data_IF_133270073083
#
_entry.id   IF_133270073083
#
_cell.length_a   1.000
_cell.length_b   1.000
_cell.length_c   1.000
_cell.angle_alpha   90.00
_cell.angle_beta   90.00
_cell.angle_gamma   90.00
#
_symmetry.space_group_name_H-M   'P 1'
#
loop_
_entity.id
_entity.type
_entity.pdbx_description
1 polymer ?
#
# COMPACT_ATOMS: atom_id res chain seq x y z
N UNK A 1 33.75 -35.32 -17.46
CA UNK A 1 34.05 -33.78 -17.22
C UNK A 1 33.22 -32.74 -17.61
N UNK A 2 33.06 -33.09 -19.00
CA UNK A 2 32.25 -31.94 -19.88
C UNK A 2 31.06 -31.86 -19.29
N UNK A 3 30.07 -32.49 -18.87
CA UNK A 3 28.64 -32.50 -18.68
C UNK A 3 28.69 -31.42 -17.16
N UNK A 4 29.43 -31.75 -16.04
CA UNK A 4 29.56 -30.59 -15.11
C UNK A 4 29.94 -29.08 -15.31
N UNK A 5 29.81 -28.71 -16.80
CA UNK A 5 30.54 -27.24 -17.51
C UNK A 5 29.28 -26.60 -17.90
N UNK A 6 28.38 -27.65 -18.47
CA UNK A 6 27.24 -27.12 -19.35
C UNK A 6 26.21 -27.06 -18.10
N UNK A 7 25.78 -27.57 -17.45
CA UNK A 7 24.86 -26.91 -16.28
C UNK A 7 25.31 -25.87 -15.25
N UNK A 8 26.14 -25.67 -15.19
CA UNK A 8 27.04 -24.46 -14.86
C UNK A 8 26.59 -22.98 -15.34
N UNK A 9 26.77 -23.39 -16.84
CA UNK A 9 26.64 -21.65 -17.66
C UNK A 9 24.86 -22.07 -17.96
N UNK A 10 24.30 -22.76 -18.26
CA UNK A 10 22.55 -22.89 -17.94
C UNK A 10 22.15 -21.95 -17.01
N UNK A 11 22.60 -22.39 -16.00
CA UNK A 11 22.35 -21.77 -14.97
C UNK A 11 22.81 -20.36 -14.62
N UNK A 12 23.85 -19.86 -15.08
CA UNK A 12 24.50 -18.58 -15.57
C UNK A 12 23.50 -17.42 -16.44
N UNK A 13 23.26 -18.67 -17.35
CA UNK A 13 22.52 -17.76 -18.55
C UNK A 13 20.93 -17.53 -18.02
N UNK A 14 20.35 -18.41 -17.46
CA UNK A 14 19.21 -18.04 -16.53
C UNK A 14 19.07 -17.16 -15.91
N UNK A 15 20.09 -16.43 -15.46
CA UNK A 15 20.20 -15.22 -14.21
C UNK A 15 20.27 -14.83 -14.74
N UNK A 16 21.41 -14.78 -15.96
CA UNK A 16 21.35 -13.53 -17.08
C UNK A 16 20.25 -13.12 -17.60
N UNK A 17 19.12 -14.51 -17.80
CA UNK A 17 18.01 -13.80 -19.16
C UNK A 17 17.13 -13.00 -17.52
N UNK A 18 17.06 -14.02 -16.60
CA UNK A 18 15.95 -13.49 -15.43
C UNK A 18 15.81 -11.78 -15.15
N UNK A 19 17.93 -11.49 -14.93
CA UNK A 19 17.81 -10.13 -14.37
C UNK A 19 17.77 -9.27 -15.34
N UNK A 20 18.04 -9.93 -17.07
CA UNK A 20 17.72 -8.98 -17.91
C UNK A 20 16.55 -8.43 -17.88
N UNK A 21 14.86 -9.64 -17.94
CA UNK A 21 13.93 -9.70 -18.57
C UNK A 21 13.33 -8.82 -16.88
N UNK A 22 14.09 -8.70 -15.51
CA UNK A 22 13.24 -8.06 -14.29
C UNK A 22 13.74 -6.85 -14.81
N UNK A 23 15.13 -6.51 -15.40
CA UNK A 23 16.03 -5.14 -14.96
C UNK A 23 15.08 -4.26 -16.39
N UNK A 24 14.63 -5.39 -17.80
CA UNK A 24 13.78 -4.55 -18.63
C UNK A 24 12.50 -4.36 -18.26
N UNK A 25 11.66 -5.04 -17.77
CA UNK A 25 10.08 -5.26 -17.18
C UNK A 25 10.70 -4.04 -16.15
N UNK A 26 11.42 -4.16 -15.18
CA UNK A 26 11.56 -2.16 -14.50
C UNK A 26 12.21 -0.92 -15.23
N UNK A 27 12.76 -1.42 -15.64
CA UNK A 27 12.79 -0.13 -17.30
C UNK A 27 11.67 0.26 -17.87
N UNK A 28 10.72 -1.02 -18.48
CA UNK A 28 9.65 -0.22 -19.04
C UNK A 28 8.86 0.04 -18.74
N UNK A 29 8.48 -0.54 -16.99
CA UNK A 29 7.62 0.50 -16.23
C UNK A 29 8.15 2.19 -15.78
N UNK A 30 9.18 1.81 -16.04
CA UNK A 30 9.54 3.59 -16.17
C UNK A 30 9.52 4.41 -16.95
N UNK A 31 9.51 3.68 -18.02
CA UNK A 31 9.25 4.29 -19.74
C UNK A 31 7.89 4.34 -19.84
N UNK A 32 7.16 3.40 -20.20
CA UNK A 32 6.02 3.00 -20.36
C UNK A 32 5.06 3.71 -19.33
N UNK A 33 4.73 5.02 -19.52
CA UNK A 33 3.33 6.05 -19.39
C UNK A 33 2.17 4.83 -20.54
N UNK A 34 1.69 3.86 -20.32
CA UNK A 34 0.91 2.88 -20.78
C UNK A 34 -0.33 4.13 -20.72
N UNK A 35 -0.70 4.58 -22.05
CA UNK A 35 -1.49 5.38 -23.14
C UNK A 35 -1.58 6.86 -22.98
N UNK A 36 -1.43 7.27 -24.02
CA UNK A 36 -1.11 8.99 -23.95
C UNK A 36 -2.23 9.34 -24.40
N UNK A 37 -2.32 9.76 -22.88
CA UNK A 37 -3.25 11.09 -22.52
C UNK A 37 -2.26 11.58 -22.38
N UNK A 38 -2.21 13.32 -22.18
CA UNK A 38 -1.38 14.40 -21.67
C UNK A 38 -0.42 13.80 -20.66
N UNK A 39 0.66 14.05 -20.50
CA UNK A 39 1.75 13.22 -18.85
C UNK A 39 1.20 13.86 -17.82
N UNK A 40 0.30 13.26 -17.09
CA UNK A 40 -0.07 13.32 -15.83
C UNK A 40 -0.23 15.02 -15.34
N UNK A 41 1.04 15.06 -14.94
CA UNK A 41 1.42 16.36 -14.22
C UNK A 41 1.32 17.45 -14.88
N UNK A 42 0.87 17.49 -16.72
CA UNK A 42 0.47 18.48 -17.27
C UNK A 42 -1.25 18.77 -17.23
N UNK A 43 -2.07 18.41 -17.01
CA UNK A 43 -3.26 18.06 -16.26
C UNK A 43 -3.40 19.42 -15.57
N UNK A 44 -2.66 19.08 -14.26
CA UNK A 44 -3.19 20.07 -13.04
C UNK A 44 -2.38 21.43 -13.42
N UNK A 45 -1.76 21.64 -14.27
CA UNK A 45 -0.67 22.55 -14.24
C UNK A 45 -1.47 23.44 -15.98
N UNK A 46 -2.32 22.81 -16.81
CA UNK A 46 -3.10 23.34 -18.10
C UNK A 46 -4.30 23.63 -16.98
N UNK A 47 -4.69 22.60 -16.33
CA UNK A 47 -5.93 23.47 -15.24
C UNK A 47 -5.47 24.80 -14.97
N UNK A 48 -4.35 24.80 -13.87
CA UNK A 48 -4.15 25.87 -13.66
C UNK A 48 -4.10 27.31 -13.91
N UNK A 49 -3.85 26.75 -14.85
CA UNK A 49 -3.75 28.15 -16.52
C UNK A 49 -4.71 28.26 -16.73
N UNK A 50 -5.87 27.75 -16.70
CA UNK A 50 -6.93 28.02 -16.95
C UNK A 50 -7.88 29.09 -16.12
N UNK A 51 -8.45 29.95 -17.15
CA UNK A 51 -8.94 31.44 -16.22
C UNK A 51 -9.78 31.46 -15.28
N UNK A 52 -10.38 30.26 -14.83
CA UNK A 52 -11.01 29.54 -13.90
C UNK A 52 -10.21 29.29 -12.42
N UNK A 53 -9.18 29.35 -12.83
CA UNK A 53 -8.57 28.45 -11.73
C UNK A 53 -7.28 29.27 -11.53
N UNK A 54 -7.07 30.34 -12.00
CA UNK A 54 -5.87 31.46 -11.86
C UNK A 54 -6.01 32.33 -10.50
N UNK A 55 -5.07 31.95 -9.56
CA UNK A 55 -4.57 32.80 -8.19
C UNK A 55 -5.78 33.70 -7.84
N UNK A 56 -5.53 34.81 -9.17
CA UNK A 56 -6.32 35.82 -8.66
C UNK A 56 -7.43 35.79 -8.43
N UNK A 57 -8.59 34.81 -9.85
CA UNK A 57 -9.70 34.77 -9.51
C UNK A 57 -10.18 33.76 -8.51
N UNK A 58 -9.12 32.75 -8.00
CA UNK A 58 -9.03 31.94 -6.97
C UNK A 58 -9.62 32.79 -5.67
N UNK A 59 -8.83 34.04 -5.41
CA UNK A 59 -9.09 34.89 -4.33
C UNK A 59 -10.22 35.80 -4.21
N UNK A 60 -10.71 36.15 -5.47
CA UNK A 60 -11.84 36.70 -5.73
C UNK A 60 -13.30 36.10 -5.33
N UNK A 61 -13.50 34.71 -5.31
CA UNK A 61 -14.49 33.55 -4.90
C UNK A 61 -14.60 33.59 -3.09
N UNK A 62 -15.49 34.35 -3.05
CA UNK A 62 -16.05 34.39 -1.38
C UNK A 62 -16.59 33.05 -0.89
N UNK A 63 -16.40 32.66 -0.09
CA UNK A 63 -17.23 31.61 0.99
C UNK A 63 -16.35 30.18 0.61
N UNK A 64 -15.64 29.99 -0.28
CA UNK A 64 -14.92 28.84 -0.42
C UNK A 64 -13.80 27.98 0.23
N UNK A 65 -13.08 28.82 0.74
CA UNK A 65 -11.82 28.55 1.77
C UNK A 65 -10.71 28.80 0.78
N UNK A 66 -10.36 29.18 0.11
CA UNK A 66 -9.03 29.91 -0.98
C UNK A 66 -7.98 30.19 0.25
N UNK A 67 -8.35 30.61 1.16
CA UNK A 67 -7.32 31.17 2.23
C UNK A 67 -7.37 30.37 3.89
N UNK A 68 -8.03 29.68 4.19
CA UNK A 68 -7.69 28.54 4.78
C UNK A 68 -6.02 28.05 5.31
N UNK A 69 -6.41 27.79 6.75
CA UNK A 69 -4.98 27.62 7.02
C UNK A 69 -4.58 26.39 7.80
N UNK A 70 -6.12 25.34 7.90
CA UNK A 70 -6.09 24.10 7.93
C UNK A 70 -7.11 23.83 7.45
N UNK A 71 -7.58 22.57 7.10
CA UNK A 71 -8.93 22.32 6.22
C UNK A 71 -9.72 22.25 7.15
N UNK A 72 -9.73 21.60 8.89
CA UNK A 72 -10.88 22.02 9.15
C UNK A 72 -11.80 23.24 9.16
N UNK A 73 -10.82 24.39 8.98
CA UNK A 73 -11.94 25.89 8.35
C UNK A 73 -12.39 25.73 7.16
N UNK A 74 -12.23 25.07 6.37
CA UNK A 74 -12.95 24.91 4.81
C UNK A 74 -14.58 24.95 5.35
N UNK A 75 -15.19 25.94 4.47
CA UNK A 75 -16.29 25.88 4.15
C UNK A 75 -17.21 24.95 3.87
N UNK A 76 -18.48 25.04 3.84
CA UNK A 76 -18.88 23.43 3.02
C UNK A 76 -19.18 23.82 1.64
N UNK A 77 -19.32 25.01 0.53
CA UNK A 77 -18.80 25.37 -0.77
C UNK A 77 -17.67 24.74 -1.00
N UNK A 78 -16.85 24.82 -0.24
CA UNK A 78 -15.17 24.30 -0.80
C UNK A 78 -14.91 22.73 -0.60
N UNK A 79 -16.05 22.12 0.40
CA UNK A 79 -16.01 20.64 0.70
C UNK A 79 -16.84 20.35 -0.62
N UNK A 80 -17.40 21.14 -1.23
CA UNK A 80 -18.88 20.61 -2.48
C UNK A 80 -17.15 20.76 -3.67
N UNK A 81 -16.92 21.59 -3.40
CA UNK A 81 -15.68 21.65 -4.57
C UNK A 81 -14.36 20.68 -4.30
N UNK A 82 -13.89 20.20 -3.38
CA UNK A 82 -13.22 19.05 -3.03
C UNK A 82 -13.70 17.68 -3.46
N UNK A 83 -14.79 17.41 -3.13
CA UNK A 83 -15.84 15.86 -3.31
C UNK A 83 -15.84 15.69 -4.47
N UNK A 84 -16.50 16.81 -5.68
CA UNK A 84 -16.85 17.14 -6.90
C UNK A 84 -15.34 16.80 -7.62
N UNK A 85 -14.42 17.46 -6.97
CA UNK A 85 -12.61 17.17 -7.76
C UNK A 85 -12.44 15.67 -7.64
N UNK A 86 -12.32 15.02 -6.76
CA UNK A 86 -12.03 13.82 -5.85
C UNK A 86 -12.70 12.60 -6.73
N UNK A 87 -14.15 12.97 -6.60
CA UNK A 87 -15.38 12.06 -7.48
C UNK A 87 -14.66 12.02 -9.37
N UNK A 88 -14.13 13.42 -10.24
CA UNK A 88 -13.28 13.29 -11.17
C UNK A 88 -12.09 12.61 -11.47
N UNK A 89 -11.49 12.92 -10.39
CA UNK A 89 -10.11 12.42 -10.47
C UNK A 89 -9.89 10.65 -9.98
N UNK A 90 -10.69 10.06 -9.74
CA UNK A 90 -11.03 8.77 -9.94
C UNK A 90 -10.99 8.38 -11.63
N UNK A 91 -11.60 8.51 -12.62
CA UNK A 91 -11.48 8.37 -13.90
C UNK A 91 -10.64 8.61 -14.53
N UNK A 92 -10.30 10.40 -14.08
CA UNK A 92 -8.84 10.60 -15.04
C UNK A 92 -8.16 10.09 -14.52
N UNK A 93 -7.34 9.83 -13.54
CA UNK A 93 -6.22 9.11 -13.05
C UNK A 93 -6.21 7.54 -12.99
N UNK A 94 -7.19 6.94 -13.57
CA UNK A 94 -7.43 5.70 -13.87
C UNK A 94 -7.33 4.71 -12.46
N UNK A 95 -7.54 5.45 -11.45
CA UNK A 95 -7.54 4.86 -10.15
C UNK A 95 -7.48 3.85 -10.12
N UNK A 96 -8.72 3.09 -10.67
CA UNK A 96 -8.87 1.36 -10.46
C UNK A 96 -8.01 0.66 -11.04
N UNK A 97 -7.53 1.28 -12.41
CA UNK A 97 -6.52 0.19 -13.15
C UNK A 97 -5.08 0.58 -12.29
N UNK A 98 -5.26 1.66 -11.90
CA UNK A 98 -3.58 1.63 -11.14
C UNK A 98 -3.59 1.07 -10.19
N UNK A 99 -4.78 0.89 -8.84
CA UNK A 99 -4.70 0.18 -7.85
C UNK A 99 -4.67 -1.05 -8.65
N UNK A 100 -5.22 -2.07 -9.88
CA UNK A 100 -4.81 -3.49 -10.44
C UNK A 100 -3.24 -3.16 -10.67
N UNK A 101 -2.53 -2.45 -11.02
CA UNK A 101 -1.45 -2.66 -10.42
C UNK A 101 -0.28 -2.86 -9.50
N UNK A 102 -1.14 -2.42 -8.48
CA UNK A 102 -0.67 -2.77 -6.98
C UNK A 102 -0.92 -3.47 -6.78
N UNK A 103 -1.76 -4.47 -6.36
CA UNK A 103 -2.60 -5.75 -6.63
C UNK A 103 -1.10 -6.48 -7.20
N UNK A 104 -1.27 -6.39 -8.37
CA UNK A 104 0.01 -7.68 -9.65
C UNK A 104 1.00 -7.62 -8.35
N UNK A 105 1.72 -6.42 -8.41
CA UNK A 105 3.20 -6.81 -7.65
C UNK A 105 2.87 -7.07 -6.24
N UNK A 106 2.03 -6.85 -5.28
CA UNK A 106 1.76 -7.32 -4.10
C UNK A 106 1.54 -8.85 -4.28
N UNK A 107 0.81 -9.30 -5.26
CA UNK A 107 0.36 -11.15 -5.38
C UNK A 107 1.99 -11.59 -5.88
N UNK A 108 2.53 -10.70 -6.94
CA UNK A 108 4.43 -11.43 -7.40
C UNK A 108 5.07 -11.22 -5.63
N UNK A 109 4.64 -10.94 -4.98
CA UNK A 109 5.78 -10.40 -3.61
C UNK A 109 5.00 -11.92 -2.62
N UNK A 110 3.36 -12.16 -2.84
CA UNK A 110 3.24 -13.47 -1.76
C UNK A 110 4.44 -14.76 -1.95
N UNK A 111 4.28 -15.17 -2.92
CA UNK A 111 5.14 -16.59 -3.23
C UNK A 111 6.73 -16.30 -2.16
N UNK A 112 7.97 -15.37 -2.74
CA UNK A 112 8.78 -15.56 -1.88
C UNK A 112 8.73 -14.99 -0.50
N UNK A 113 7.80 -14.30 -0.14
CA UNK A 113 7.20 -14.14 1.39
C UNK A 113 7.25 -15.37 1.76
N UNK A 114 5.97 -16.21 1.01
CA UNK A 114 5.79 -17.51 2.04
C UNK A 114 7.24 -18.25 1.87
N UNK A 115 8.03 -18.45 0.86
CA UNK A 115 9.08 -19.04 0.56
C UNK A 115 9.79 -18.69 2.04
N UNK A 116 10.16 -17.49 2.14
CA UNK A 116 10.92 -17.31 3.15
C UNK A 116 10.31 -17.23 4.86
N UNK A 117 9.12 -17.62 4.88
CA UNK A 117 8.30 -17.84 6.41
C UNK A 117 8.20 -19.22 6.54
N UNK A 118 7.96 -19.97 5.40
CA UNK A 118 8.18 -21.36 5.50
C UNK A 118 10.33 -21.85 5.57
N UNK A 119 10.80 -21.19 4.80
CA UNK A 119 12.42 -21.28 5.21
C UNK A 119 12.76 -21.01 6.62
N UNK A 120 12.51 -19.99 7.17
CA UNK A 120 12.69 -19.40 8.65
C UNK A 120 11.97 -20.22 9.61
N UNK A 121 10.74 -20.88 9.51
CA UNK A 121 10.08 -21.82 10.38
C UNK A 121 10.89 -23.15 10.67
N UNK A 122 11.37 -23.34 9.25
CA UNK A 122 12.03 -24.86 9.48
C UNK A 122 13.78 -24.83 9.72
N UNK A 123 14.22 -23.16 9.98
CA UNK A 123 15.52 -23.06 10.76
C UNK A 123 15.18 -22.79 12.01
N UNK A 124 13.96 -22.39 13.05
CA UNK A 124 13.95 -22.06 14.06
C UNK A 124 13.06 -23.15 15.17
N UNK A 125 12.15 -23.83 14.44
CA UNK A 125 11.23 -24.63 15.14
C UNK A 125 11.82 -26.05 15.19
N UNK A 126 11.62 -27.03 16.32
CA UNK A 126 11.49 -28.35 15.94
C UNK A 126 10.71 -29.03 15.22
N UNK A 127 10.99 -30.08 14.15
CA UNK A 127 10.10 -30.79 13.40
C UNK A 127 9.04 -31.46 14.03
N UNK A 128 8.95 -31.58 15.67
CA UNK A 128 7.43 -32.13 16.03
C UNK A 128 6.51 -30.55 16.21
N UNK A 129 7.24 -29.83 16.26
CA UNK A 129 6.42 -28.76 16.41
C UNK A 129 5.84 -28.04 15.64
N UNK A 130 6.37 -28.52 14.10
CA UNK A 130 6.37 -27.79 12.64
C UNK A 130 4.90 -29.34 12.38
N UNK A 131 5.27 -30.52 12.56
CA UNK A 131 4.04 -31.43 12.07
C UNK A 131 2.50 -30.93 13.15
N UNK A 132 2.94 -30.76 14.35
CA UNK A 132 1.44 -30.42 15.16
C UNK A 132 1.01 -29.25 14.90
N UNK A 133 1.65 -27.85 14.18
CA UNK A 133 1.25 -26.93 13.49
C UNK A 133 0.71 -26.84 12.23
N UNK A 134 1.21 -27.96 11.63
CA UNK A 134 0.69 -28.18 10.23
C UNK A 134 -0.94 -29.48 10.29
N UNK A 135 -0.59 -30.03 11.42
CA UNK A 135 -1.91 -30.44 11.48
C UNK A 135 -2.85 -29.72 11.99
N UNK A 136 -2.96 -28.51 13.01
CA UNK A 136 -4.27 -27.39 13.22
C UNK A 136 -3.85 -26.65 12.04
N UNK A 137 -3.65 -26.39 11.53
CA UNK A 137 -3.46 -25.44 9.73
C UNK A 137 -4.28 -26.42 9.08
N UNK A 138 -4.17 -27.77 8.96
CA UNK A 138 -4.51 -28.59 7.73
C UNK A 138 -6.53 -28.67 8.20
N UNK A 139 -6.55 -28.51 9.79
CA UNK A 139 -8.10 -28.53 9.53
C UNK A 139 -9.02 -26.81 9.48
N UNK A 140 -7.97 -26.18 9.11
CA UNK A 140 -8.48 -24.79 8.87
C UNK A 140 -8.41 -23.99 7.56
N UNK A 141 -7.64 -24.81 6.67
CA UNK A 141 -7.56 -24.06 5.59
C UNK A 141 -8.38 -25.41 4.30
N UNK A 142 -9.15 -24.84 3.27
CA UNK A 142 -9.48 -25.21 2.37
C UNK A 142 -8.38 -26.69 1.83
N UNK A 143 -8.33 -27.54 1.33
CA UNK A 143 -7.63 -28.73 0.71
C UNK A 143 -6.45 -28.20 -0.29
N UNK A 144 -6.67 -27.90 -1.18
CA UNK A 144 -6.16 -27.20 -2.08
C UNK A 144 -4.88 -26.07 -2.05
N UNK A 145 -5.37 -25.51 -0.68
CA UNK A 145 -4.64 -24.07 -0.12
C UNK A 145 -3.58 -25.14 1.23
N UNK A 146 -3.67 -25.75 1.74
CA UNK A 146 -2.87 -27.15 2.52
C UNK A 146 -2.27 -27.50 1.34
N UNK A 147 -2.55 -28.48 0.54
CA UNK A 147 -1.84 -28.92 -0.32
C UNK A 147 -0.01 -27.75 -0.64
N UNK A 148 -0.76 -26.69 -0.97
CA UNK A 148 0.31 -25.54 -1.59
C UNK A 148 1.57 -25.27 -0.62
N UNK A 149 0.96 -25.63 1.08
CA UNK A 149 1.52 -24.84 1.93
C UNK A 149 2.54 -26.52 2.43
N UNK A 150 1.50 -27.34 1.98
CA UNK A 150 2.02 -28.62 2.72
C UNK A 150 3.65 -28.62 1.73
N UNK A 151 3.38 -29.20 0.06
CA UNK A 151 3.99 -29.25 -0.85
C UNK A 151 5.61 -28.29 -0.61
N UNK A 152 5.31 -26.96 -0.37
CA UNK A 152 6.71 -25.77 -0.09
C UNK A 152 6.95 -26.14 1.10
N UNK A 153 6.63 -26.81 2.49
CA UNK A 153 7.28 -27.24 3.46
C UNK A 153 7.94 -28.62 3.47
N UNK A 154 7.44 -29.01 2.73
CA UNK A 154 8.41 -30.75 2.51
C UNK A 154 9.33 -30.70 1.54
N UNK A 155 9.22 -29.58 0.42
CA UNK A 155 10.45 -29.07 -0.22
C UNK A 155 11.51 -28.76 0.29
N UNK A 156 11.23 -27.79 1.43
CA UNK A 156 11.83 -27.18 2.02
C UNK A 156 13.04 -28.13 2.81
N UNK A 157 11.91 -28.74 3.96
CA UNK A 157 12.58 -29.79 4.94
C UNK A 157 13.21 -31.20 4.61
N UNK A 158 12.72 -30.93 3.59
CA UNK A 158 13.82 -32.64 2.26
C UNK A 158 15.06 -32.28 1.86
N UNK A 159 15.66 -30.49 2.02
CA UNK A 159 16.72 -30.04 1.68
C UNK A 159 17.62 -29.92 3.31
N UNK A 160 18.52 -30.39 3.73
CA UNK A 160 19.46 -30.69 5.17
C UNK A 160 19.29 -29.50 6.10
N UNK A 161 19.88 -29.31 6.84
CA UNK A 161 20.60 -28.44 7.69
C UNK A 161 21.35 -27.07 7.05
N UNK A 162 22.53 -27.53 6.17
CA UNK A 162 23.52 -26.35 5.59
C UNK A 162 22.49 -25.62 4.20
N UNK A 163 21.74 -26.73 3.43
CA UNK A 163 21.26 -26.25 2.94
C UNK A 163 19.76 -25.30 3.13
N UNK A 164 19.43 -25.61 3.89
CA UNK A 164 18.62 -24.36 4.83
C UNK A 164 18.96 -22.82 5.01
N UNK A 165 20.05 -23.03 5.45
CA UNK A 165 20.36 -21.74 5.72
C UNK A 165 20.74 -20.68 4.43
N UNK A 166 21.31 -21.26 3.45
CA UNK A 166 21.76 -20.89 2.10
C UNK A 166 20.08 -20.53 1.44
N UNK A 167 19.44 -21.47 1.37
CA UNK A 167 18.13 -21.02 0.57
C UNK A 167 17.04 -20.51 1.41
N UNK A 168 17.17 -20.51 3.13
CA UNK A 168 16.40 -18.98 4.16
C UNK A 168 17.12 -17.80 3.33
N UNK A 169 18.26 -17.67 3.53
CA UNK A 169 18.75 -15.94 3.28
C UNK A 169 18.78 -15.23 1.71
N UNK A 170 18.78 -16.68 0.45
CA UNK A 170 18.49 -16.64 -0.80
C UNK A 170 16.70 -16.27 -0.78
N UNK A 171 15.78 -16.71 -0.27
CA UNK A 171 14.46 -16.88 0.13
C UNK A 171 14.05 -15.72 0.67
N UNK A 172 14.57 -15.24 1.40
CA UNK A 172 14.41 -13.53 2.69
C UNK A 172 14.90 -12.60 1.37
N UNK A 173 15.97 -12.79 0.68
CA UNK A 173 16.66 -11.56 -0.22
C UNK A 173 15.26 -11.14 -1.38
N UNK A 174 14.96 -12.42 -1.68
CA UNK A 174 13.97 -12.70 -3.03
C UNK A 174 12.92 -11.99 -2.56
N UNK A 175 11.90 -12.53 -0.97
CA UNK A 175 11.38 -11.93 -0.81
C UNK A 175 11.35 -10.38 -0.45
N UNK A 176 12.37 -9.78 0.29
CA UNK A 176 12.59 -8.85 0.57
C UNK A 176 12.51 -7.83 -1.46
N UNK A 177 13.39 -7.92 -2.08
CA UNK A 177 12.99 -7.70 -3.12
C UNK A 177 11.91 -7.37 -3.64
N UNK A 178 11.26 -8.57 -3.52
CA UNK A 178 9.64 -8.14 -4.21
C UNK A 178 8.66 -7.94 -3.57
N UNK A 179 8.65 -7.80 -1.87
CA UNK A 179 7.84 -7.07 -1.43
C UNK A 179 8.51 -5.52 -2.02
N UNK A 180 9.97 -4.77 -2.21
CA UNK A 180 9.96 -3.88 -2.26
C UNK A 180 9.57 -3.06 -3.71
N UNK A 181 9.33 -4.01 -4.81
CA UNK A 181 8.52 -3.97 -5.47
C UNK A 181 7.15 -3.67 -5.40
N UNK A 182 6.59 -4.29 -4.89
CA UNK A 182 5.22 -3.96 -4.52
C UNK A 182 5.06 -2.29 -3.73
N UNK A 183 5.96 -1.92 -2.92
CA UNK A 183 6.01 -0.98 -2.16
C UNK A 183 6.16 0.29 -3.14
N UNK A 184 7.42 -0.11 -4.00
CA UNK A 184 7.68 1.05 -5.14
C UNK A 184 6.17 1.56 -6.12
N UNK A 185 5.22 0.33 -6.47
CA UNK A 185 3.83 0.04 -7.13
C UNK A 185 2.99 1.09 -6.39
N UNK A 186 2.91 1.22 -5.02
CA UNK A 186 2.22 1.91 -4.12
C UNK A 186 2.88 3.56 -4.47
N UNK A 187 3.83 3.55 -4.10
CA UNK A 187 4.59 5.12 -4.72
C UNK A 187 4.25 5.64 -6.04
N UNK A 188 4.51 4.85 -6.66
CA UNK A 188 3.66 5.18 -8.45
C UNK A 188 2.35 5.35 -8.40
N UNK A 189 1.28 5.12 -7.29
CA UNK A 189 -0.10 5.04 -7.32
C UNK A 189 -0.28 6.27 -6.94
N UNK A 190 0.69 6.69 -5.75
CA UNK A 190 0.87 7.82 -5.04
C UNK A 190 0.93 8.48 -5.87
N UNK A 191 2.31 8.77 -6.45
CA UNK A 191 2.61 9.35 -7.42
C UNK A 191 1.63 10.18 -7.83
N UNK A 192 0.50 9.34 -8.70
CA UNK A 192 -0.43 9.22 -9.43
C UNK A 192 -1.84 10.27 -9.36
N UNK A 193 -2.19 9.80 -7.81
CA UNK A 193 -2.91 10.62 -7.15
C UNK A 193 -2.46 12.09 -6.69
N UNK A 194 -1.45 12.45 -6.27
CA UNK A 194 -0.96 13.93 -6.52
C UNK A 194 -0.29 14.27 -7.66
N UNK A 195 -0.72 13.53 -8.89
CA UNK A 195 0.26 14.13 -10.31
C UNK A 195 1.46 14.62 -9.98
N UNK A 196 2.21 13.70 -9.17
CA UNK A 196 3.94 14.31 -9.05
C UNK A 196 4.22 12.89 -10.25
N UNK A 197 5.85 13.36 -10.30
CA UNK A 197 6.30 12.66 -11.56
C UNK A 197 8.09 11.95 -9.65
N UNK A 198 8.30 10.48 -10.11
CA UNK A 198 9.28 10.04 -9.55
C UNK A 198 10.54 10.87 -9.62
N UNK A 199 11.03 12.16 -8.75
CA UNK A 199 12.29 12.80 -9.26
C UNK A 199 13.29 12.23 -8.35
N UNK A 200 13.13 11.09 -7.46
CA UNK A 200 14.13 10.49 -6.63
C UNK A 200 15.30 10.02 -7.49
N UNK A 201 16.68 10.10 -7.27
CA UNK A 201 17.57 8.79 -7.92
C UNK A 201 17.41 7.66 -7.34
N UNK A 202 17.60 6.77 -8.40
CA UNK A 202 17.57 5.16 -8.11
C UNK A 202 17.56 4.82 -6.52
N UNK A 203 19.42 5.34 -6.27
CA UNK A 203 19.31 4.81 -5.03
C UNK A 203 18.66 5.21 -3.55
N UNK A 204 18.44 6.55 -4.02
CA UNK A 204 17.32 6.93 -2.58
C UNK A 204 15.88 6.54 -2.81
N UNK A 205 15.50 6.44 -4.04
CA UNK A 205 14.25 5.22 -4.34
C UNK A 205 14.02 4.26 -3.62
N UNK A 206 15.39 3.21 -3.68
CA UNK A 206 15.27 2.02 -3.61
C UNK A 206 15.83 2.20 -2.02
N UNK A 207 16.67 3.06 -0.95
CA UNK A 207 16.36 3.00 -0.01
C UNK A 207 15.24 3.65 0.83
N UNK A 208 14.32 4.38 0.37
CA UNK A 208 13.04 4.58 0.91
C UNK A 208 12.12 3.56 0.83
N UNK A 209 12.20 2.99 -0.52
CA UNK A 209 11.08 1.47 -0.85
C UNK A 209 11.36 1.04 0.42
N UNK A 210 12.48 0.55 0.62
CA UNK A 210 13.02 -0.68 1.23
C UNK A 210 13.18 -0.33 2.65
N UNK A 211 13.31 0.97 3.57
CA UNK A 211 13.03 1.00 4.44
C UNK A 211 11.07 1.26 4.91
N UNK A 212 10.46 1.25 3.66
CA UNK A 212 9.10 1.35 3.66
C UNK A 212 8.71 -0.43 3.70
N UNK A 213 9.21 -1.01 3.42
CA UNK A 213 8.93 -2.42 2.91
C UNK A 213 8.92 -2.98 4.67
N UNK A 214 10.34 -2.74 5.02
CA UNK A 214 10.77 -3.25 6.47
C UNK A 214 9.95 -2.52 7.76
N UNK A 215 9.63 -1.32 7.54
CA UNK A 215 8.85 -0.62 8.57
C UNK A 215 7.11 -1.50 7.86
N UNK A 216 6.60 -1.35 7.15
CA UNK A 216 5.17 -2.00 6.75
C UNK A 216 5.60 -3.76 7.67
N UNK A 217 6.56 -4.70 7.36
CA UNK A 217 7.01 -5.74 8.04
C UNK A 217 6.55 -5.41 9.84
N UNK A 218 7.30 -4.36 10.33
CA UNK A 218 7.55 -3.74 11.69
C UNK A 218 6.28 -3.71 12.26
N UNK A 219 5.02 -2.56 11.23
CA UNK A 219 3.90 -2.43 12.17
C UNK A 219 3.32 -3.68 11.74
N UNK A 220 3.13 -4.57 10.51
CA UNK A 220 2.47 -5.92 10.73
C UNK A 220 2.48 -5.97 11.99
N UNK A 221 3.83 -6.72 12.21
CA UNK A 221 4.40 -7.74 13.42
C UNK A 221 3.80 -6.74 14.62
N UNK A 222 3.95 -5.50 14.78
CA UNK A 222 3.24 -4.78 15.92
C UNK A 222 1.82 -4.75 16.00
N UNK A 223 1.00 -4.56 15.11
CA UNK A 223 -0.22 -4.80 15.12
C UNK A 223 -1.05 -6.63 15.54
N UNK A 224 0.09 -7.84 14.76
CA UNK A 224 -0.53 -8.84 15.46
C UNK A 224 0.30 -9.25 17.26
N UNK A 225 1.06 -8.43 17.32
CA UNK A 225 1.65 -8.54 18.60
C UNK A 225 0.98 -7.62 19.75
N UNK A 226 0.11 -7.11 18.70
CA UNK A 226 -0.75 -5.88 19.91
C UNK A 226 -2.15 -6.85 19.96
N UNK A 227 -2.57 -7.41 19.00
CA UNK A 227 -3.48 -8.54 18.76
C UNK A 227 -3.45 -9.84 20.17
N UNK A 228 -2.30 -10.57 20.02
CA UNK A 228 -1.79 -11.33 21.39
C UNK A 228 -1.84 -10.57 22.63
N UNK A 229 -0.48 -9.82 22.47
CA UNK A 229 -0.38 -8.87 23.70
C UNK A 229 -1.00 -8.02 24.69
N UNK A 230 -2.18 -7.39 24.00
CA UNK A 230 -2.48 -6.41 24.30
C UNK A 230 -3.51 -6.85 26.20
N UNK A 231 -4.01 -8.51 26.18
CA UNK A 231 -4.83 -8.99 26.85
C UNK A 231 -4.06 -9.32 28.61
N UNK A 232 -2.52 -9.49 27.57
CA UNK A 232 -2.01 -10.40 28.64
C UNK A 232 -1.67 -8.84 29.52
N UNK A 233 -1.01 -7.91 29.04
CA UNK A 233 -0.73 -6.60 29.52
C UNK A 233 -1.49 -5.81 30.29
N UNK A 234 -3.13 -5.96 29.89
CA UNK A 234 -4.36 -5.54 30.71
C UNK A 234 -4.18 -6.60 31.88
N UNK A 235 -4.01 -7.94 31.71
CA UNK A 235 -3.54 -8.75 33.37
C UNK A 235 -2.44 -8.40 34.21
N UNK A 236 -1.53 -8.08 33.68
CA UNK A 236 -0.06 -7.68 34.61
C UNK A 236 -0.34 -6.54 35.29
N UNK A 237 -1.21 -5.45 34.38
CA UNK A 237 -1.50 -4.22 35.07
C UNK A 237 -2.93 -3.82 36.07
N UNK A 238 -3.38 -5.19 36.34
CA UNK A 238 -4.37 -5.59 37.28
C UNK A 238 -5.63 -4.60 36.68
N UNK A 239 -5.60 -3.91 35.25
CA UNK A 239 -6.41 -3.19 34.79
C UNK A 239 -7.61 -4.17 33.84
N UNK A 240 -6.78 -5.75 33.91
CA UNK A 240 -7.97 -6.75 33.23
C UNK A 240 -9.58 -6.36 33.53
N UNK A 241 -11.00 -5.44 32.64
CA UNK A 241 -11.76 -5.63 33.41
C UNK A 241 -12.40 -6.93 33.32
N UNK A 242 -13.28 -6.98 34.59
CA UNK A 242 -14.24 -8.72 34.48
C UNK A 242 -14.49 -9.00 33.30
N UNK A 243 -15.20 -7.95 32.36
CA UNK A 243 -15.98 -8.45 31.33
C UNK A 243 -14.54 -8.38 29.91
N UNK A 244 -14.72 -9.56 29.61
CA UNK A 244 -13.84 -9.85 28.30
C UNK A 244 -14.31 -8.94 26.97
N UNK A 245 -15.52 -8.30 26.91
CA UNK A 245 -16.24 -7.51 26.09
C UNK A 245 -15.19 -6.10 25.89
N UNK A 246 -14.71 -5.67 27.69
CA UNK A 246 -14.17 -4.15 27.46
C UNK A 246 -12.92 -3.91 26.18
N UNK A 247 -12.42 -5.23 27.25
CA UNK A 247 -10.63 -5.69 26.37
C UNK A 247 -10.69 -5.80 25.25
N UNK A 248 -11.86 -6.83 24.64
CA UNK A 248 -11.98 -7.10 23.09
C UNK A 248 -12.10 -6.03 22.15
N UNK A 249 -13.15 -4.99 22.98
CA UNK A 249 -13.34 -3.54 22.54
C UNK A 249 -11.91 -2.43 22.31
N UNK A 250 -11.11 -2.19 23.46
CA UNK A 250 -10.12 -1.75 23.33
C UNK A 250 -9.15 -1.75 22.98
N UNK A 251 -8.69 -2.74 21.82
CA UNK A 251 -7.84 -3.39 21.30
C UNK A 251 -8.14 -2.84 19.81
N UNK A 252 -9.35 -2.55 19.52
CA UNK A 252 -9.48 -1.70 17.80
C UNK A 252 -9.15 -0.37 17.71
N UNK A 253 -8.99 0.13 18.62
CA UNK A 253 -8.88 1.59 19.21
C UNK A 253 -7.10 2.12 18.77
N UNK A 254 -6.46 1.11 19.47
CA UNK A 254 -5.02 1.10 19.12
C UNK A 254 -5.02 0.43 17.90
N UNK A 255 -5.18 -0.47 17.34
CA UNK A 255 -4.91 -0.83 16.01
C UNK A 255 -5.14 0.12 14.53
N UNK A 256 -6.56 1.26 15.18
CA UNK A 256 -6.80 1.92 14.19
C UNK A 256 -5.32 3.28 14.32
N UNK A 257 -5.28 3.54 15.50
CA UNK A 257 -4.42 4.65 15.32
C UNK A 257 -2.62 4.08 15.11
N UNK A 258 -2.72 2.82 15.03
CA UNK A 258 -1.20 2.28 14.44
C UNK A 258 -1.66 2.03 12.67
N UNK A 259 -2.77 1.94 12.14
CA UNK A 259 -2.95 1.80 10.85
C UNK A 259 -3.26 3.83 10.65
N UNK A 260 -3.78 4.40 11.02
CA UNK A 260 -3.85 5.60 10.93
C UNK A 260 -2.19 6.25 10.57
N UNK A 261 -1.41 6.26 11.92
CA UNK A 261 0.03 6.21 11.80
C UNK A 261 0.83 5.88 10.35
N UNK A 262 0.31 4.51 9.79
CA UNK A 262 0.88 3.90 8.81
C UNK A 262 0.83 4.60 7.49
N UNK A 263 -0.65 5.06 7.28
CA UNK A 263 -1.50 5.76 6.42
C UNK A 263 -0.90 7.16 6.29
N UNK A 264 -0.63 8.24 7.43
CA UNK A 264 0.13 9.23 7.58
C UNK A 264 1.21 9.16 7.41
N UNK A 265 2.26 8.31 7.48
CA UNK A 265 3.72 8.17 7.28
C UNK A 265 3.53 7.70 5.65
N UNK A 266 2.85 7.25 5.18
CA UNK A 266 2.61 6.62 3.62
C UNK A 266 1.82 8.24 2.78
N UNK A 267 1.49 8.74 3.02
CA UNK A 267 0.96 9.89 2.97
C UNK A 267 1.67 10.88 2.44
N UNK A 268 2.77 11.38 3.99
CA UNK A 268 3.69 11.67 3.70
C UNK A 268 5.57 11.84 2.80
N UNK A 269 5.70 10.49 2.77
CA UNK A 269 6.61 10.13 2.07
C UNK A 269 6.92 9.60 1.08
N UNK A 270 5.69 9.12 0.74
CA UNK A 270 5.80 8.03 -0.52
C UNK A 270 5.59 9.00 -1.05
N UNK A 271 4.89 9.99 -1.80
CA UNK A 271 4.80 10.75 -2.90
C UNK A 271 6.00 11.56 -2.99
N UNK A 272 7.17 12.16 -4.09
CA UNK A 272 7.45 12.62 -4.47
C UNK A 272 7.52 13.95 -4.64
N UNK A 273 7.60 14.66 -3.43
CA UNK A 273 7.02 16.15 -3.41
C UNK A 273 7.78 17.00 -1.77
N UNK A 274 7.64 17.79 -1.93
CA UNK A 274 7.72 18.75 -0.97
C UNK A 274 6.57 17.73 0.58
N UNK A 275 7.14 17.90 1.77
CA UNK A 275 6.45 17.42 2.88
C UNK A 275 5.16 17.69 3.10
N UNK A 276 3.47 17.66 2.77
CA UNK A 276 3.04 18.43 3.32
C UNK A 276 2.58 18.56 4.79
N UNK A 277 2.16 19.38 5.66
CA UNK A 277 2.07 19.40 7.25
C UNK A 277 1.33 18.29 7.44
N UNK A 278 1.11 17.89 8.85
CA UNK A 278 0.58 16.73 9.26
C UNK A 278 -0.90 16.70 8.89
N UNK A 279 -1.70 18.03 9.31
CA UNK A 279 -3.01 18.50 9.50
C UNK A 279 -3.60 18.19 8.26
N UNK A 280 -2.87 18.21 7.10
CA UNK A 280 -3.27 18.49 5.69
C UNK A 280 -3.84 17.07 5.11
N UNK A 281 -3.01 16.24 5.73
CA UNK A 281 -2.76 14.36 5.52
C UNK A 281 -3.70 13.76 6.47
N UNK A 282 -4.15 14.52 7.12
CA UNK A 282 -4.86 14.20 8.22
C UNK A 282 -6.46 12.92 7.93
N UNK A 283 -7.28 14.18 7.34
CA UNK A 283 -8.65 13.69 6.51
C UNK A 283 -8.99 12.59 5.60
N UNK A 284 -7.74 12.67 4.95
CA UNK A 284 -7.22 11.26 3.78
C UNK A 284 -7.20 10.14 4.62
N UNK A 285 -6.12 10.53 5.75
CA UNK A 285 -5.88 9.04 6.58
C UNK A 285 -6.82 8.23 7.07
N UNK A 286 -7.38 9.53 7.48
CA UNK A 286 -9.15 8.81 8.29
C UNK A 286 -9.77 8.90 7.89
N UNK A 287 -10.43 8.74 6.44
CA UNK A 287 -10.96 8.30 5.67
C UNK A 287 -11.03 7.19 4.79
N UNK A 288 -9.49 6.74 4.17
CA UNK A 288 -8.97 5.96 4.22
C UNK A 288 -9.13 4.85 5.16
N UNK A 289 -8.88 5.08 6.29
CA UNK A 289 -8.51 4.05 7.14
C UNK A 289 -9.82 3.43 7.75
N UNK A 290 -11.17 4.35 7.88
CA UNK A 290 -12.90 4.25 8.16
C UNK A 290 -13.01 3.23 6.68
N UNK A 291 -12.73 3.67 5.30
CA UNK A 291 -13.30 3.10 4.45
C UNK A 291 -13.06 1.71 4.28
N UNK A 292 -11.36 1.36 4.85
CA UNK A 292 -11.02 0.79 4.43
C UNK A 292 -11.56 -0.31 5.75
N UNK A 293 -11.83 -0.24 6.82
CA UNK A 293 -12.52 -1.14 7.56
C UNK A 293 -13.88 -1.45 7.21
N UNK A 294 -14.76 -0.26 6.72
CA UNK A 294 -16.08 -0.43 6.20
C UNK A 294 -16.29 -1.56 5.09
N UNK A 295 -14.80 -1.30 4.05
CA UNK A 295 -15.10 -2.19 3.10
C UNK A 295 -14.06 -3.80 3.32
N UNK A 296 -13.60 -3.66 4.29
CA UNK A 296 -13.09 -5.00 4.49
C UNK A 296 -14.62 -5.74 5.54
N UNK A 297 -15.82 -5.25 6.22
CA UNK A 297 -16.57 -5.45 6.74
C UNK A 297 -17.54 -6.03 5.66
N UNK A 298 -17.48 -4.69 4.63
CA UNK A 298 -18.62 -5.64 3.47
C UNK A 298 -18.04 -6.54 2.44
N UNK A 299 -16.48 -6.50 2.44
CA UNK A 299 -16.65 -7.63 1.70
C UNK A 299 -16.47 -9.10 2.72
N UNK A 300 -16.11 -9.07 3.83
CA UNK A 300 -16.59 -10.35 4.76
C UNK A 300 -17.83 -10.45 4.23
N UNK A 301 -19.00 -9.94 4.73
CA UNK A 301 -20.12 -10.05 3.95
C UNK A 301 -20.10 -10.74 2.87
N UNK A 302 -19.88 -10.35 1.92
CA UNK A 302 -20.40 -10.60 0.58
C UNK A 302 -19.56 -12.00 0.50
N UNK A 303 -17.86 -12.29 0.94
CA UNK A 303 -17.67 -13.36 0.78
C UNK A 303 -18.11 -14.24 1.98
N UNK A 304 -18.61 -14.39 3.06
CA UNK A 304 -19.66 -14.96 3.34
C UNK A 304 -21.23 -15.34 2.91
N UNK A 305 -21.61 -15.20 2.15
CA UNK A 305 -22.89 -15.53 1.06
C UNK A 305 -22.50 -15.90 0.13
N UNK A 306 -21.33 -15.79 0.04
CA UNK A 306 -20.76 -16.51 -1.36
C UNK A 306 -19.87 -18.13 -0.80
N UNK A 307 -20.17 -18.83 0.26
CA UNK A 307 -19.50 -19.62 0.57
C UNK A 307 -19.80 -21.03 -0.36
N UNK A 308 -21.21 -21.01 -0.61
CA UNK A 308 -21.77 -21.99 -1.88
C UNK A 308 -20.74 -21.92 -3.21
N UNK A 309 -19.78 -21.13 -3.37
CA UNK A 309 -19.16 -20.68 -5.12
C UNK A 309 -17.53 -21.21 -5.02
N UNK A 310 -17.02 -21.74 -2.76
CA UNK A 310 -15.84 -22.30 -2.57
C UNK A 310 -15.97 -23.94 -2.72
N UNK A 311 -17.57 -24.26 -3.15
CA UNK A 311 -17.76 -25.98 -3.19
C UNK A 311 -17.24 -25.88 -5.30
N UNK A 312 -17.81 -25.08 -5.59
CA UNK A 312 -17.15 -25.28 -7.49
C UNK A 312 -15.27 -24.74 -7.62
N UNK A 313 -15.07 -23.54 -7.00
CA UNK A 313 -14.08 -23.28 -7.14
C UNK A 313 -12.56 -23.35 -6.50
N UNK A 314 -13.44 -23.75 -5.34
CA UNK A 314 -12.03 -24.49 -4.40
C UNK A 314 -11.24 -23.07 -3.90
N UNK A 315 -9.55 -23.44 -4.01
CA UNK A 315 -8.36 -22.40 -4.07
C UNK A 315 -8.60 -21.20 -4.69
N UNK A 316 -9.18 -21.88 -6.14
CA UNK A 316 -9.16 -20.27 -6.90
C UNK A 316 -10.40 -19.20 -6.42
N UNK A 317 -11.24 -19.45 -5.80
CA UNK A 317 -12.26 -18.78 -4.65
C UNK A 317 -11.53 -17.91 -3.70
N UNK A 318 -10.29 -18.57 -2.98
CA UNK A 318 -9.58 -17.70 -2.04
C UNK A 318 -8.41 -16.79 -2.79
N UNK A 319 -7.96 -16.87 -3.73
CA UNK A 319 -7.15 -16.08 -4.91
C UNK A 319 -8.08 -15.12 -5.25
N UNK A 320 -8.82 -15.14 -5.51
CA UNK A 320 -9.99 -14.20 -6.13
C UNK A 320 -10.29 -13.19 -5.25
N UNK A 321 -10.64 -13.76 -3.75
CA UNK A 321 -11.19 -13.48 -2.86
C UNK A 321 -9.95 -11.95 -1.97
N UNK A 322 -9.02 -12.83 -2.01
CA UNK A 322 -7.42 -12.12 -2.02
C UNK A 322 -7.18 -11.00 -2.82
N UNK A 323 -7.71 -10.80 -4.27
CA UNK A 323 -7.64 -10.09 -5.12
C UNK A 323 -7.91 -8.59 -4.89
N UNK A 324 -9.39 -9.46 -4.71
CA UNK A 324 -10.31 -8.09 -4.58
C UNK A 324 -10.07 -7.39 -3.24
N UNK A 325 -9.91 -8.20 -2.31
CA UNK A 325 -9.07 -7.40 -0.97
C UNK A 325 -8.32 -6.64 -1.10
N UNK A 326 -7.22 -6.99 -1.92
CA UNK A 326 -5.65 -6.00 -1.97
C UNK A 326 -6.61 -4.91 -2.41
N UNK A 327 -7.35 -4.77 -3.73
CA UNK A 327 -7.24 -4.42 -4.81
C UNK A 327 -8.77 -3.29 -4.16
N UNK A 328 -9.26 -3.65 -3.33
CA UNK A 328 -10.37 -2.55 -2.62
C UNK A 328 -9.11 -1.48 -1.96
N UNK A 329 -8.02 -1.99 -0.93
CA UNK A 329 -7.06 -1.68 0.22
C UNK A 329 -6.47 -0.95 -0.52
N UNK A 330 -5.67 -1.04 -2.07
CA UNK A 330 -5.01 0.02 -3.07
C UNK A 330 -6.34 1.17 -3.30
N UNK A 331 -7.41 0.61 -3.67
CA UNK A 331 -8.77 2.16 -4.11
C UNK A 331 -8.80 2.92 -3.27
N UNK A 332 -8.81 2.36 -2.04
CA UNK A 332 -8.89 3.18 -0.45
C UNK A 332 -7.84 4.44 -0.29
N UNK A 333 -6.80 3.33 -0.48
CA UNK A 333 -5.66 4.14 0.10
C UNK A 333 -5.35 5.40 -0.93
N UNK A 334 -5.54 4.86 -2.47
CA UNK A 334 -5.48 5.80 -3.41
C UNK A 334 -6.61 7.11 -3.34
N UNK A 335 -7.80 6.38 -2.63
CA UNK A 335 -8.61 7.81 -2.89
C UNK A 335 -8.50 8.97 -1.76
N UNK A 336 -7.92 8.02 -0.54
CA UNK A 336 -7.42 9.16 0.67
C UNK A 336 -6.27 9.88 -0.05
N UNK A 337 -5.62 9.45 -0.61
CA UNK A 337 -4.21 10.71 -1.27
C UNK A 337 -4.93 11.43 -2.37
N UNK A 338 -6.20 11.16 -2.82
CA UNK A 338 -6.82 11.91 -3.81
C UNK A 338 -7.69 12.95 -3.11
N UNK A 339 -7.70 12.71 -2.26
CA UNK A 339 -8.78 13.72 -1.28
C UNK A 339 -8.18 14.49 -0.34
N UNK A 340 -6.72 14.42 -0.04
CA UNK A 340 -5.34 14.84 0.36
C UNK A 340 -5.11 15.99 -0.53
N UNK A 341 -4.70 15.68 -1.33
CA UNK A 341 -4.32 16.31 -2.96
C UNK A 341 -5.49 17.55 -2.95
N UNK A 342 -6.73 16.88 -3.03
CA UNK A 342 -8.00 18.30 -3.60
C UNK A 342 -8.55 18.85 -2.10
N UNK A 343 -8.06 18.55 -0.99
CA UNK A 343 -7.89 19.56 -0.46
C UNK A 343 -6.72 20.23 0.01
N UNK A 344 -5.45 20.26 -0.29
CA UNK A 344 -4.95 21.23 -0.55
C UNK A 344 -4.62 22.30 -1.83
N UNK A 345 -5.50 21.34 -2.98
CA UNK A 345 -5.74 23.08 -4.11
C UNK A 345 -7.16 23.33 -3.61
N UNK A 346 -7.46 23.50 -2.51
CA UNK A 346 -9.06 24.55 -2.75
C UNK A 346 -8.10 25.65 -1.44
N UNK A 347 -6.92 25.64 -0.93
CA UNK A 347 -6.20 26.82 -0.36
C UNK A 347 -5.25 27.46 -1.30
N UNK A 348 -4.82 28.78 -1.31
CA UNK A 348 -3.65 29.45 -1.83
C UNK A 348 -2.76 29.74 -0.63
N UNK A 349 -2.69 29.17 0.42
CA UNK A 349 -2.00 28.90 1.59
C UNK A 349 -0.95 28.10 1.02
N UNK A 350 0.07 27.80 1.41
CA UNK A 350 1.42 26.89 1.76
C UNK A 350 1.53 25.82 2.45
N UNK A 351 0.85 24.56 1.76
CA UNK A 351 0.00 23.28 2.75
C UNK A 351 1.85 22.86 3.14
N UNK A 352 2.59 22.63 2.34
CA UNK A 352 4.26 22.13 2.84
C UNK A 352 4.61 22.54 4.15
N UNK A 353 5.67 22.05 5.05
CA UNK A 353 6.53 22.42 5.52
C UNK A 353 7.61 23.05 5.44
N UNK A 354 8.29 23.53 6.47
CA UNK A 354 9.31 24.74 6.26
C UNK A 354 8.75 26.28 5.78
N UNK A 355 9.66 27.02 5.18
CA UNK A 355 9.64 28.57 5.26
C UNK A 355 8.86 28.82 4.37
N UNK A 356 7.07 29.37 3.96
CA UNK A 356 6.35 29.77 3.05
C UNK A 356 6.71 30.37 2.33
N UNK A 357 6.67 29.40 0.84
CA UNK A 357 6.88 29.69 -0.63
C UNK A 357 5.92 30.03 -1.43
N UNK A 358 5.54 31.08 -2.29
CA UNK A 358 4.65 31.39 -3.26
C UNK A 358 4.39 30.00 -4.46
N UNK A 359 2.86 30.30 -4.69
CA UNK A 359 2.58 29.30 -5.25
C UNK A 359 3.23 29.06 -6.66
N UNK A 360 3.04 27.99 -6.73
CA UNK A 360 4.32 27.58 -7.88
C UNK A 360 5.87 26.96 -7.65
N UNK A 361 6.15 27.35 -6.93
CA UNK A 361 7.37 27.42 -6.12
C UNK A 361 7.46 26.21 -4.84
N UNK A 362 6.54 25.76 -4.70
CA UNK A 362 6.45 24.68 -3.27
C UNK A 362 7.16 23.36 -3.39
N UNK A 363 7.32 23.24 -4.74
CA UNK A 363 7.78 21.56 -5.29
C UNK A 363 6.64 20.13 -5.03
N UNK A 364 5.58 21.26 -5.02
CA UNK A 364 4.38 20.05 -4.77
C UNK A 364 3.04 20.46 -5.45
N UNK A 365 2.78 19.61 -6.22
CA UNK A 365 1.65 20.18 -7.65
C UNK A 365 0.61 20.55 -7.33
N UNK A 366 -0.04 19.36 -5.78
CA UNK A 366 -1.18 19.91 -5.62
C UNK A 366 -1.05 21.28 -4.77
N UNK A 367 0.24 21.71 -3.88
CA UNK A 367 0.24 22.92 -3.30
C UNK A 367 0.57 24.17 -4.22
N UNK A 368 0.67 23.96 -5.50
CA UNK A 368 1.01 24.85 -6.60
C UNK A 368 -0.02 24.98 -7.03
N UNK A 369 -0.82 24.18 -7.11
CA UNK A 369 -1.94 24.58 -8.31
C UNK A 369 -3.26 24.43 -7.21
N UNK A 370 -4.16 25.68 -7.95
CA UNK A 370 -5.58 25.39 -7.99
C UNK A 370 -6.66 25.42 -8.17
N UNK A 371 -7.63 24.47 -7.33
CA UNK A 371 -8.56 23.54 -7.90
C UNK A 371 -9.80 24.30 -8.51
N UNK A 372 -10.20 23.67 -9.74
CA UNK A 372 -11.49 24.44 -9.59
C UNK A 372 -13.07 24.54 -9.20
N UNK A 373 -13.63 25.27 -9.23
CA UNK A 373 -14.94 25.09 -8.03
C UNK A 373 -15.98 24.13 -8.84
N UNK A 374 -16.62 23.46 -7.88
CA UNK A 374 -17.94 22.45 -8.56
C UNK A 374 -18.68 23.53 -9.40
N UNK A 375 -19.92 22.92 -10.27
CA UNK A 375 -20.05 23.54 -11.55
C UNK A 375 -21.63 24.03 -10.18
N UNK A 376 -22.65 25.06 -10.12
CA UNK A 376 -23.19 25.52 -9.82
C UNK A 376 -24.58 24.78 -9.80
#
# INVERSE_FOLDING_TARGET
>A
MSTRRSEHLDSWLLVAATTVLVLSAERYFQTSGFMQSEPVQDRRKNEANSPETTAARAAAQPGRGRRSKSPFTIPWAGWKDIFWRTYQRIDDDRLLATAGGVVFFGLLAIFPAVTALVSSYGLLADPSTISANLQTLAMMLPEGAFQIVEDQVARVVSKGNTALGATFLFGLVLAIWSANAGVKSIFDALNVAYEEREKRSFIRLNLVSLAFTVGGIVALLMMVGTVVAFPLALNHLGLAPESKLIVALARWPLLFVILLMALAVLYRFAPSRDAPRWEWLSIGAVTAAVLWIAGSALLSWSLSEFANYNATYGSLGAAIGLMMWMWMSAIVIMFGAELNSEIERQTLRDTTTGRPKPLGSREAVSADTVGAAAPT
#
